data_IF_813141189718
#
_entry.id   IF_813141189718
#
_cell.length_a   1.000
_cell.length_b   1.000
_cell.length_c   1.000
_cell.angle_alpha   90.00
_cell.angle_beta   90.00
_cell.angle_gamma   90.00
#
_symmetry.space_group_name_H-M   'P 1'
#
loop_
_entity.id
_entity.type
_entity.pdbx_description
1 polymer ?
#
# COMPACT_ATOMS: atom_id res chain seq x y z
N UNK A 1 18.99 14.91 -23.56
CA UNK A 1 18.79 14.84 -22.08
C UNK A 1 17.14 14.85 -21.08
N UNK A 2 16.11 15.33 -21.77
CA UNK A 2 14.57 15.63 -21.35
C UNK A 2 13.72 14.59 -21.85
N UNK A 3 13.93 13.59 -22.80
CA UNK A 3 13.31 12.52 -22.86
C UNK A 3 13.94 10.89 -22.52
N UNK A 4 14.86 11.27 -21.90
CA UNK A 4 15.84 10.38 -21.03
C UNK A 4 14.80 10.24 -19.62
N UNK A 5 14.75 11.50 -18.81
CA UNK A 5 13.72 12.12 -17.58
C UNK A 5 12.11 11.65 -18.11
N UNK A 6 11.61 11.75 -18.93
CA UNK A 6 10.29 11.23 -19.32
C UNK A 6 10.55 9.96 -18.96
N UNK A 7 11.00 9.14 -19.96
CA UNK A 7 11.15 7.37 -19.86
C UNK A 7 11.16 6.88 -18.62
N UNK A 8 12.15 7.71 -17.82
CA UNK A 8 12.30 7.51 -16.33
C UNK A 8 11.40 7.57 -15.50
N UNK A 9 10.39 8.72 -15.59
CA UNK A 9 9.37 8.93 -14.76
C UNK A 9 8.32 8.24 -15.14
N UNK A 10 7.81 7.73 -16.36
CA UNK A 10 7.22 6.83 -16.43
C UNK A 10 7.42 5.50 -15.82
N UNK A 11 8.59 5.25 -16.14
CA UNK A 11 9.04 3.35 -15.56
C UNK A 11 8.59 3.60 -13.91
N UNK A 12 9.11 4.83 -13.34
CA UNK A 12 9.48 4.69 -11.83
C UNK A 12 7.46 4.80 -11.26
N UNK A 13 6.71 5.51 -12.20
CA UNK A 13 5.30 5.49 -12.07
C UNK A 13 4.53 4.05 -12.47
N UNK A 14 5.01 3.75 -12.72
CA UNK A 14 4.60 1.83 -13.20
C UNK A 14 5.08 0.94 -12.39
N UNK A 15 6.22 1.52 -11.98
CA UNK A 15 6.59 0.58 -10.38
C UNK A 15 5.81 0.76 -9.10
N UNK A 16 5.37 1.87 -8.78
CA UNK A 16 4.35 2.46 -8.04
C UNK A 16 2.91 2.38 -8.24
N UNK A 17 2.72 2.11 -9.55
CA UNK A 17 1.48 1.52 -9.46
C UNK A 17 1.32 -0.16 -9.45
N UNK A 18 1.93 -0.70 -9.67
CA UNK A 18 2.28 -2.19 -9.23
C UNK A 18 2.23 -2.23 -7.87
N UNK A 19 3.01 -1.48 -7.15
CA UNK A 19 3.16 -1.67 -6.29
C UNK A 19 2.01 -1.35 -5.27
N UNK A 20 1.61 -0.13 -5.63
CA UNK A 20 -0.31 0.05 -5.01
C UNK A 20 -0.81 -0.93 -5.41
N UNK A 21 -0.90 -1.52 -6.35
CA UNK A 21 -2.10 -3.04 -6.62
C UNK A 21 -1.61 -3.97 -5.36
N UNK A 22 -0.21 -3.91 -5.70
CA UNK A 22 0.18 -5.31 -4.63
C UNK A 22 0.44 -5.22 -2.73
N UNK A 23 -0.25 -4.01 -2.65
CA UNK A 23 -0.99 -3.65 -1.08
C UNK A 23 -2.38 -4.43 -0.86
N UNK A 24 -3.47 -4.71 -1.74
CA UNK A 24 -4.63 -5.73 -1.74
C UNK A 24 -3.75 -7.08 -1.44
N UNK A 25 -3.10 -7.89 -2.25
CA UNK A 25 -2.99 -9.24 -1.81
C UNK A 25 -1.94 -9.06 -0.49
N UNK A 26 -1.23 -7.83 -0.56
CA UNK A 26 0.12 -8.15 1.12
C UNK A 26 -0.78 -7.43 2.38
N UNK A 27 -2.01 -7.31 2.35
CA UNK A 27 -3.14 -6.87 3.32
C UNK A 27 -3.66 -8.04 3.62
N UNK A 28 -4.16 -8.80 2.50
CA UNK A 28 -4.90 -10.17 2.59
C UNK A 28 -4.36 -10.88 3.57
N UNK A 29 -2.40 -11.05 3.22
CA UNK A 29 -2.27 -12.20 3.78
C UNK A 29 -1.44 -11.40 5.11
N UNK A 30 -1.17 -10.36 5.57
CA UNK A 30 -1.27 -9.47 7.10
C UNK A 30 -2.38 -10.36 7.75
N UNK A 31 -3.46 -10.00 7.23
CA UNK A 31 -4.90 -10.25 7.94
C UNK A 31 -4.67 -11.25 8.50
N UNK A 32 -4.36 -12.70 7.81
CA UNK A 32 -4.23 -14.09 8.16
C UNK A 32 -3.22 -14.40 9.10
N UNK A 33 -2.20 -13.76 8.53
CA UNK A 33 -0.72 -14.31 9.44
C UNK A 33 0.31 -13.44 10.36
N UNK A 34 -0.29 -11.89 10.34
CA UNK A 34 0.78 -11.43 10.70
C UNK A 34 -0.14 -10.09 11.70
N UNK A 35 0.62 -9.96 13.16
CA UNK A 35 -0.32 -9.13 13.80
C UNK A 35 -0.02 -9.40 15.41
N UNK A 36 -0.14 -8.60 16.36
CA UNK A 36 -0.03 -8.57 18.01
C UNK A 36 -0.97 -9.92 18.75
N UNK A 37 -1.90 -9.71 18.06
CA UNK A 37 -2.81 -10.21 18.61
C UNK A 37 -3.83 -11.37 17.32
N UNK A 38 -3.59 -12.59 16.97
CA UNK A 38 -4.65 -13.27 16.22
C UNK A 38 -5.84 -13.95 17.29
N UNK A 39 -7.07 -13.50 16.53
CA UNK A 39 -7.74 -14.26 16.85
C UNK A 39 -8.42 -15.61 16.51
N UNK A 40 -9.14 -16.82 17.24
CA UNK A 40 -9.14 -18.14 16.45
C UNK A 40 -10.42 -17.80 15.57
N UNK A 41 -10.13 -17.89 14.25
CA UNK A 41 -11.03 -17.77 13.09
C UNK A 41 -11.52 -16.19 13.03
N UNK A 42 -10.04 -15.81 13.47
CA UNK A 42 -10.59 -14.05 13.12
C UNK A 42 -8.99 -13.31 12.53
N UNK A 43 -9.24 -11.99 12.15
CA UNK A 43 -7.99 -11.59 11.68
C UNK A 43 -6.81 -11.00 12.54
N UNK A 44 -5.59 -11.30 12.12
CA UNK A 44 -4.55 -10.71 13.00
C UNK A 44 -4.61 -9.27 13.08
N UNK A 45 -4.81 -8.75 14.46
CA UNK A 45 -4.51 -7.45 14.81
C UNK A 45 -3.64 -6.39 15.46
N UNK A 46 -3.22 -5.09 15.25
CA UNK A 46 -2.40 -4.64 15.72
C UNK A 46 -2.81 -3.63 16.55
N UNK A 47 -2.61 -3.03 17.58
CA UNK A 47 -2.62 -2.33 18.59
C UNK A 47 -2.62 -0.27 17.35
N UNK A 48 -3.54 0.42 17.62
CA UNK A 48 -3.52 1.22 16.67
C UNK A 48 -3.81 2.73 17.61
N UNK A 49 -4.14 2.34 18.90
CA UNK A 49 -4.19 3.77 20.19
C UNK A 49 -4.62 2.72 21.31
N UNK A 50 -4.49 3.69 22.50
CA UNK A 50 -4.80 2.67 23.58
C UNK A 50 -6.14 2.44 23.44
N UNK A 51 -6.89 1.37 23.77
CA UNK A 51 -7.93 0.47 24.29
C UNK A 51 -8.50 0.13 22.59
N UNK A 52 -7.56 0.42 21.68
CA UNK A 52 -8.05 -0.03 19.86
C UNK A 52 -7.11 -0.61 19.31
N UNK A 53 -7.53 -1.77 18.39
CA UNK A 53 -7.50 -2.60 18.09
C UNK A 53 -7.94 -2.64 16.41
N UNK A 54 -7.39 -3.10 15.54
CA UNK A 54 -7.59 -2.60 14.02
C UNK A 54 -6.90 -4.31 13.36
N UNK A 55 -7.33 -4.23 11.94
CA UNK A 55 -6.64 -5.55 11.55
C UNK A 55 -5.14 -4.87 11.13
N UNK A 56 -4.20 -5.62 10.94
CA UNK A 56 -2.81 -5.44 10.57
C UNK A 56 -2.90 -5.37 9.04
N UNK A 57 -4.08 -5.49 8.29
CA UNK A 57 -3.90 -5.09 7.15
C UNK A 57 -3.90 -3.38 6.69
N UNK A 58 -4.50 -2.95 7.70
CA UNK A 58 -4.52 -1.24 7.98
C UNK A 58 -3.11 -0.55 7.68
N UNK A 59 -1.97 -1.08 8.24
CA UNK A 59 -0.64 -0.55 7.60
C UNK A 59 -0.38 -0.88 6.15
N UNK A 60 -0.85 -1.51 5.29
CA UNK A 60 -1.39 -1.44 3.68
C UNK A 60 -2.12 -0.72 3.14
N UNK A 61 -3.16 -0.18 3.88
CA UNK A 61 -4.12 0.80 3.56
C UNK A 61 -3.40 2.42 3.37
N UNK A 62 -2.47 2.68 4.60
CA UNK A 62 -2.06 4.12 4.81
C UNK A 62 -0.63 4.11 3.87
N UNK A 63 0.10 2.68 3.55
CA UNK A 63 1.32 2.52 2.22
C UNK A 63 0.72 2.54 1.45
N UNK A 64 -0.64 2.02 0.99
CA UNK A 64 -1.20 2.56 -0.62
C UNK A 64 -1.87 3.84 -0.93
N UNK A 65 -2.30 4.62 0.04
CA UNK A 65 -2.23 6.19 -0.03
C UNK A 65 -1.06 6.66 -0.29
N UNK A 66 -0.20 6.43 0.33
CA UNK A 66 1.28 7.15 -0.44
C UNK A 66 1.87 6.85 -1.82
N UNK A 67 1.44 5.52 -1.93
CA UNK A 67 1.69 4.97 -3.26
C UNK A 67 1.27 5.60 -4.59
N UNK A 68 -0.16 5.95 -3.86
CA UNK A 68 -1.13 6.23 -5.13
C UNK A 68 -0.63 7.82 -4.77
N UNK A 69 -0.33 8.39 -4.29
CA UNK A 69 0.23 10.16 -4.54
C UNK A 69 1.39 10.37 -5.49
N UNK A 70 2.65 9.14 -5.32
CA UNK A 70 3.30 9.12 -5.84
C UNK A 70 3.30 8.50 -7.42
N UNK A 71 2.07 7.87 -7.63
CA UNK A 71 1.63 7.34 -9.37
C UNK A 71 1.01 8.87 -10.18
N UNK A 72 0.45 9.29 -9.07
CA UNK A 72 -0.08 10.81 -9.37
C UNK A 72 0.98 11.84 -9.45
N UNK A 73 1.37 11.80 -9.03
CA UNK A 73 3.03 12.59 -8.98
C UNK A 73 4.07 12.57 -10.32
N UNK A 74 3.66 10.94 -10.89
CA UNK A 74 4.86 10.38 -11.93
C UNK A 74 4.12 10.38 -13.18
N UNK A 75 2.99 9.62 -13.11
CA UNK A 75 2.23 9.68 -14.24
C UNK A 75 0.82 10.15 -14.78
N UNK A 76 0.71 11.15 -14.04
CA UNK A 76 -0.01 12.14 -14.11
C UNK A 76 -1.98 11.97 -13.67
N UNK A 77 -2.27 12.89 -13.41
CA UNK A 77 -4.19 12.96 -12.93
C UNK A 77 -5.07 11.76 -13.42
N UNK A 78 -4.39 11.59 -14.99
CA UNK A 78 -4.94 10.23 -15.50
C UNK A 78 -5.38 8.52 -15.06
N UNK A 79 -4.37 8.89 -14.06
CA UNK A 79 -4.17 7.62 -13.38
C UNK A 79 -4.22 7.14 -12.07
N UNK A 80 -5.52 8.60 -11.62
CA UNK A 80 -5.75 8.63 -10.28
C UNK A 80 -7.05 8.03 -9.92
#
# INVERSE_FOLDING_TARGET
MAEITAARRRREGAVFLAAFGLCIPAANWLIGHAGLACVPHGPCLIPVAPGLMAPSGVLMVGLALVLRDLVQRRLGLRWA
#
